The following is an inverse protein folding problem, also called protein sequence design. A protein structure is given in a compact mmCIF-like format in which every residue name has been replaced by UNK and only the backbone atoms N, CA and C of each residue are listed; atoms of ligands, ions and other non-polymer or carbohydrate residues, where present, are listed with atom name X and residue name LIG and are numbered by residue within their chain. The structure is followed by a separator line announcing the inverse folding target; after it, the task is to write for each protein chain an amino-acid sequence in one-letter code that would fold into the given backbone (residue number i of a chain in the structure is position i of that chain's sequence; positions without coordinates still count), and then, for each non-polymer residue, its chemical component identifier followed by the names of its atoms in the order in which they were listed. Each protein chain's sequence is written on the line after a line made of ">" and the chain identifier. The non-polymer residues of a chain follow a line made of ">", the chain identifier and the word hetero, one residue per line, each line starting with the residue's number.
data_IF_744614639080
#
_entry.id   IF_744614639080
#
_cell.length_a   1.000
_cell.length_b   1.000
_cell.length_c   1.000
_cell.angle_alpha   90.00
_cell.angle_beta   90.00
_cell.angle_gamma   90.00
#
_symmetry.space_group_name_H-M   'P 1'
#
loop_
_entity.id
_entity.type
_entity.pdbx_description
1 polymer ?
#
# COMPACT_ATOMS: atom_id res chain seq x y z
N UNK A 1 -1.74 0.08 17.29
CA UNK A 1 -0.57 -0.86 17.09
C UNK A 1 -0.28 -1.14 16.02
N UNK A 2 0.64 -1.63 15.69
CA UNK A 2 0.33 -2.06 14.05
C UNK A 2 1.36 -3.37 14.14
N UNK A 3 0.21 -4.50 13.56
CA UNK A 3 1.75 -5.57 12.89
C UNK A 3 2.16 -5.31 11.30
N UNK A 4 3.56 -4.99 11.75
CA UNK A 4 4.26 -4.95 10.90
C UNK A 4 4.23 -6.12 9.75
N UNK A 5 3.85 -6.72 9.17
CA UNK A 5 3.51 -7.77 8.51
C UNK A 5 5.02 -8.22 7.72
N UNK A 6 6.24 -9.49 7.67
CA UNK A 6 6.79 -9.55 6.83
C UNK A 6 6.48 -9.18 5.29
N UNK A 7 6.90 -8.68 4.06
CA UNK A 7 6.86 -9.11 3.01
C UNK A 7 7.26 -10.52 2.66
N UNK A 8 7.56 -10.95 3.00
CA UNK A 8 8.08 -12.72 3.39
C UNK A 8 6.51 -13.11 2.95
N UNK A 9 6.38 -13.73 1.59
CA UNK A 9 5.42 -14.67 1.18
C UNK A 9 4.73 -13.30 0.04
N UNK A 10 4.83 -12.12 0.09
CA UNK A 10 4.26 -11.55 -1.06
C UNK A 10 5.12 -11.07 -2.37
N UNK A 11 5.01 -11.72 -3.04
CA UNK A 11 5.59 -11.39 -4.51
C UNK A 11 5.43 -10.20 -5.32
N UNK A 12 6.16 -9.05 -5.15
CA UNK A 12 6.08 -7.72 -5.86
C UNK A 12 6.34 -8.17 -7.42
N UNK A 13 6.51 -9.02 -7.74
CA UNK A 13 6.19 -8.93 -9.04
C UNK A 13 4.97 -9.49 -10.00
N UNK A 14 4.12 -10.26 -9.38
CA UNK A 14 2.74 -11.05 -9.45
C UNK A 14 1.85 -10.72 -8.50
N UNK A 15 1.36 -9.03 -8.47
CA UNK A 15 0.39 -8.73 -8.01
C UNK A 15 -1.14 -9.74 -7.21
N UNK A 16 -1.30 -10.51 -8.76
CA UNK A 16 -2.91 -10.91 -8.50
C UNK A 16 -2.92 -11.98 -7.74
N UNK A 17 -1.82 -12.84 -8.05
CA UNK A 17 -1.60 -14.38 -7.25
C UNK A 17 -1.30 -13.84 -6.20
N UNK A 18 -0.13 -12.94 -5.86
CA UNK A 18 0.31 -13.06 -4.32
C UNK A 18 -0.28 -12.10 -3.75
N UNK A 19 -1.35 -11.56 -3.76
CA UNK A 19 -2.01 -10.79 -2.77
C UNK A 19 -3.32 -11.73 -2.44
N UNK A 20 -3.56 -12.74 -3.80
CA UNK A 20 -4.57 -13.43 -3.12
C UNK A 20 -3.84 -14.81 -2.14
N UNK A 21 -2.92 -15.02 -2.26
CA UNK A 21 -2.73 -15.79 -1.06
C UNK A 21 -2.19 -15.43 0.01
N UNK A 22 -1.79 -13.92 -0.05
CA UNK A 22 -1.32 -13.41 0.87
C UNK A 22 -2.86 -13.08 1.75
N UNK A 23 -3.65 -12.59 1.31
CA UNK A 23 -4.96 -12.00 1.88
C UNK A 23 -5.98 -13.16 2.04
N UNK A 24 -5.40 -14.62 1.75
CA UNK A 24 -5.83 -15.59 2.25
C UNK A 24 -5.54 -16.17 3.91
N UNK A 25 -4.40 -15.76 4.36
CA UNK A 25 -3.16 -16.14 4.82
C UNK A 25 -3.99 -15.75 6.40
N UNK A 26 -4.10 -16.58 7.74
CA UNK A 26 -4.43 -16.48 9.06
C UNK A 26 -4.47 -15.00 9.41
N UNK A 27 -2.74 -14.89 9.10
CA UNK A 27 -2.40 -13.56 9.72
C UNK A 27 -3.09 -12.29 9.65
N UNK A 28 -3.98 -11.82 8.54
CA UNK A 28 -4.34 -11.11 8.22
C UNK A 28 -5.98 -11.02 8.96
N UNK A 29 -6.27 -12.11 9.36
CA UNK A 29 -7.76 -12.52 10.33
C UNK A 29 -8.59 -11.69 9.43
N UNK A 30 -8.54 -12.14 7.97
CA UNK A 30 -9.88 -11.20 6.68
C UNK A 30 -9.74 -10.23 6.79
N UNK A 31 -9.02 -9.23 7.70
CA UNK A 31 -9.00 -7.57 7.23
C UNK A 31 -8.50 -7.24 6.20
N UNK A 32 -8.63 -5.90 5.92
CA UNK A 32 -7.73 -5.81 4.75
C UNK A 32 -5.88 -5.14 5.01
N UNK A 33 -5.36 -5.26 3.92
CA UNK A 33 -3.91 -5.01 3.51
C UNK A 33 -4.09 -3.80 3.31
N UNK A 34 -3.08 -2.79 3.92
CA UNK A 34 -2.71 -1.69 3.08
C UNK A 34 -1.65 -1.84 2.56
N UNK A 35 -0.96 -1.07 1.74
CA UNK A 35 0.33 -1.29 0.88
C UNK A 35 0.19 0.21 0.58
N UNK A 36 2.00 1.06 1.68
CA UNK A 36 2.23 2.22 1.13
C UNK A 36 3.21 1.87 0.13
N UNK A 37 3.31 2.70 -1.02
CA UNK A 37 4.20 2.60 -1.95
C UNK A 37 5.03 3.28 -2.41
N UNK A 38 6.32 3.26 -1.91
CA UNK A 38 6.89 4.68 -1.80
C UNK A 38 8.64 4.89 -2.06
N UNK A 39 8.77 6.10 -2.04
CA UNK A 39 10.57 6.15 -3.02
C UNK A 39 11.63 5.24 -1.88
N UNK A 40 12.72 4.56 -2.64
CA UNK A 40 13.41 4.20 -2.46
C UNK A 40 14.83 5.29 -1.30
N UNK A 41 15.40 4.61 -0.54
CA UNK A 41 16.43 5.73 0.17
C UNK A 41 17.42 5.99 -0.70
N UNK A 42 17.48 7.43 -1.12
CA UNK A 42 18.75 7.79 -1.94
C UNK A 42 20.03 7.73 -1.06
N UNK A 43 21.08 7.16 -1.64
CA UNK A 43 22.57 6.62 -0.87
C UNK A 43 23.46 8.12 -0.09
N UNK A 44 23.06 9.06 -0.60
CA UNK A 44 23.67 10.36 -0.10
C UNK A 44 22.97 10.73 1.02
N UNK A 45 21.90 10.50 1.41
CA UNK A 45 21.15 11.31 2.07
C UNK A 45 20.50 10.46 3.11
N UNK A 46 20.68 9.27 2.78
CA UNK A 46 19.40 8.19 3.77
C UNK A 46 17.87 8.29 3.66
N UNK A 47 17.41 9.52 3.09
CA UNK A 47 16.00 9.98 2.70
C UNK A 47 15.27 9.47 1.74
N UNK A 48 14.00 9.37 1.48
CA UNK A 48 13.12 8.93 0.16
C UNK A 48 14.12 9.62 -1.10
N UNK A 49 14.30 9.41 -1.93
CA UNK A 49 14.64 10.20 -2.66
C UNK A 49 13.60 11.15 -3.72
N UNK A 50 12.18 11.36 -3.18
CA UNK A 50 10.83 11.77 -4.02
C UNK A 50 10.54 12.63 -3.08
N UNK A 51 10.58 14.14 -2.74
CA UNK A 51 10.35 14.93 -2.09
C UNK A 51 8.73 14.79 -0.89
N UNK A 52 7.78 14.41 -2.21
CA UNK A 52 6.00 13.94 -1.85
C UNK A 52 6.24 12.43 -0.86
N UNK A 53 7.00 11.69 -1.42
CA UNK A 53 7.25 10.79 -0.46
C UNK A 53 7.84 11.49 0.89
N UNK A 54 8.37 11.93 1.12
CA UNK A 54 9.18 12.54 2.40
C UNK A 54 8.16 13.16 2.70
N UNK A 55 7.41 13.73 3.12
CA UNK A 55 6.50 14.26 2.98
C UNK A 55 5.22 13.64 3.80
N UNK A 56 4.75 12.53 3.12
CA UNK A 56 3.11 11.78 3.07
C UNK A 56 3.93 10.68 4.38
N UNK A 57 5.11 9.97 4.36
CA UNK A 57 5.75 9.22 4.53
C UNK A 57 5.81 9.11 6.18
N UNK A 58 6.06 10.13 7.11
CA UNK A 58 5.50 10.02 8.35
C UNK A 58 4.14 10.74 8.72
N UNK A 59 3.29 11.18 8.04
CA UNK A 59 1.87 11.19 8.35
C UNK A 59 1.22 9.79 8.11
N UNK A 60 1.40 9.38 7.07
CA UNK A 60 1.14 8.00 6.99
C UNK A 60 1.61 7.14 8.03
N UNK A 61 2.73 7.20 8.81
CA UNK A 61 3.51 6.32 9.16
C UNK A 61 2.62 6.62 10.70
N UNK A 62 2.49 7.80 10.99
CA UNK A 62 2.06 8.15 12.33
C UNK A 62 0.52 7.70 12.48
N UNK A 63 -0.41 8.13 11.28
CA UNK A 63 -1.64 7.39 11.08
C UNK A 63 -2.13 6.00 11.56
N UNK A 64 -1.25 4.91 10.52
CA UNK A 64 -1.56 4.03 11.01
C UNK A 64 -0.87 3.44 12.60
N UNK A 65 0.18 3.95 12.90
CA UNK A 65 0.83 3.97 14.74
C UNK A 65 -0.45 4.21 15.66
N UNK A 66 -0.70 5.26 15.50
CA UNK A 66 -1.77 5.81 16.17
C UNK A 66 -3.66 5.29 16.37
N UNK A 67 -3.61 4.84 15.17
CA UNK A 67 -4.82 3.66 14.62
C UNK A 67 -5.13 2.93 16.18
N UNK A 68 -6.30 3.31 16.49
CA UNK A 68 -7.00 2.86 17.74
C UNK A 68 -7.42 1.04 17.65
N UNK A 69 -7.29 0.73 16.57
CA UNK A 69 -7.12 -0.26 16.14
C UNK A 69 -5.64 -1.37 15.24
N UNK A 70 -5.55 -2.42 15.52
CA UNK A 70 -4.54 -3.34 15.01
C UNK A 70 -4.88 -3.66 13.19
N UNK A 71 -4.31 -2.90 12.58
CA UNK A 71 -4.05 -2.94 10.71
C UNK A 71 -2.95 -3.77 10.32
N UNK A 72 -3.00 -4.14 9.12
CA UNK A 72 -2.37 -4.88 8.74
C UNK A 72 -1.59 -3.34 7.32
N UNK A 73 -0.41 -3.36 7.46
CA UNK A 73 0.46 -2.24 7.06
C UNK A 73 1.88 -2.47 6.55
N UNK A 74 2.00 -2.20 5.20
CA UNK A 74 3.30 -2.47 4.58
C UNK A 74 3.76 -1.36 3.87
N UNK A 75 4.88 -1.00 4.27
CA UNK A 75 5.98 -0.25 3.06
C UNK A 75 6.54 -0.64 2.22
N UNK A 76 6.68 -0.74 0.85
CA UNK A 76 7.11 -1.15 0.12
C UNK A 76 8.03 0.16 -0.92
N UNK A 77 9.48 -0.39 -1.28
CA UNK A 77 10.20 0.37 -1.91
C UNK A 77 10.10 0.37 -3.28
N UNK A 78 9.09 1.25 -3.94
CA UNK A 78 9.58 0.82 -6.29
C UNK A 78 10.80 1.07 -6.63
N UNK A 79 11.90 0.80 -5.82
CA UNK A 79 13.15 1.21 -5.99
C UNK A 79 13.93 2.52 -6.84
N UNK A 80 14.58 2.84 -7.08
CA UNK A 80 15.51 4.10 -6.74
C UNK A 80 14.59 4.85 -8.30
N UNK A 81 15.10 6.45 -8.43
CA UNK A 81 14.20 6.80 -9.39
C UNK A 81 14.58 6.53 -10.65
N UNK A 82 15.48 6.08 -11.27
CA UNK A 82 15.71 5.73 -12.29
C UNK A 82 15.11 4.55 -12.70
N UNK A 83 15.15 3.60 -12.15
CA UNK A 83 13.92 2.22 -11.87
C UNK A 83 12.73 2.73 -11.87
N UNK A 84 12.11 3.30 -10.99
CA UNK A 84 10.96 3.73 -11.45
C UNK A 84 10.37 4.81 -12.35
N UNK A 85 11.25 5.24 -13.30
CA UNK A 85 10.72 6.34 -14.39
C UNK A 85 10.14 5.40 -15.50
N UNK A 86 11.07 3.53 -15.53
CA UNK A 86 11.18 3.06 -16.72
C UNK A 86 9.87 2.68 -16.59
N UNK A 87 9.21 2.41 -17.82
CA UNK A 87 8.25 2.11 -18.00
C UNK A 87 7.56 0.84 -17.91
N UNK A 88 8.82 -0.63 -18.20
CA UNK A 88 8.28 -1.60 -17.56
C UNK A 88 8.55 -1.72 -15.40
N UNK A 89 8.77 -0.83 -15.24
CA UNK A 89 8.84 -1.06 -13.73
C UNK A 89 7.21 -1.96 -13.39
N UNK A 90 7.88 -3.10 -13.06
CA UNK A 90 6.76 -3.97 -12.17
C UNK A 90 5.69 -3.07 -11.52
N UNK A 91 5.87 -1.89 -10.78
CA UNK A 91 4.70 -1.09 -9.59
C UNK A 91 3.87 -0.55 -11.07
N UNK A 92 4.47 -0.36 -12.40
CA UNK A 92 3.45 0.88 -13.14
C UNK A 92 2.82 -0.66 -13.87
N UNK A 93 3.31 -1.37 -14.25
CA UNK A 93 2.73 -2.37 -15.14
C UNK A 93 2.01 -2.82 -14.85
N UNK A 94 2.32 -4.04 -13.35
CA UNK A 94 1.14 -4.92 -12.99
C UNK A 94 0.70 -4.47 -11.78
N UNK A 95 0.85 -3.44 -11.16
CA UNK A 95 0.08 -2.68 -9.45
C UNK A 95 -0.64 -1.55 -10.31
N UNK A 96 -0.16 -1.20 -11.43
CA UNK A 96 -1.02 -0.24 -12.05
C UNK A 96 -1.03 1.43 -11.30
N UNK A 97 0.32 1.29 -10.57
CA UNK A 97 0.92 2.63 -9.76
C UNK A 97 1.03 3.54 -11.10
N UNK A 98 0.40 5.21 -11.12
CA UNK A 98 0.82 6.25 -11.78
C UNK A 98 1.73 6.80 -11.24
N UNK A 99 1.76 7.15 -9.94
CA UNK A 99 2.66 8.16 -9.24
C UNK A 99 3.19 7.54 -7.86
N UNK A 100 4.07 8.32 -7.33
CA UNK A 100 4.46 8.02 -5.78
C UNK A 100 4.53 9.29 -5.21
N UNK A 101 3.93 9.08 -3.46
CA UNK A 101 3.27 7.38 -2.71
C UNK A 101 2.28 7.55 -2.95
N UNK A 102 2.08 6.23 -3.25
CA UNK A 102 0.22 5.90 -2.71
C UNK A 102 -0.10 4.98 -1.66
N UNK A 103 -1.38 4.96 -1.33
CA UNK A 103 -1.60 4.10 -0.13
C UNK A 103 -2.46 3.28 -0.64
N UNK A 104 -2.41 1.96 -0.96
CA UNK A 104 -3.67 0.98 -1.84
C UNK A 104 -4.35 0.33 -0.61
N UNK A 105 -5.59 0.53 -0.44
CA UNK A 105 -6.50 -0.88 0.54
C UNK A 105 -6.59 -2.33 -0.40
N UNK A 106 -6.27 -3.20 0.21
CA UNK A 106 -6.50 -4.51 -0.88
C UNK A 106 -7.00 -5.69 0.79
N UNK A 107 -8.31 -5.63 -0.26
CA UNK A 107 -9.20 -6.85 0.58
C UNK A 107 -9.83 -7.58 -0.17
N UNK A 108 -9.87 -9.37 0.35
CA UNK A 108 -10.47 -10.42 -0.33
C UNK A 108 -12.05 -10.09 -0.54
N UNK A 109 -12.33 -10.10 -1.81
CA UNK A 109 -14.05 -9.45 -1.44
C UNK A 109 -14.27 -10.86 -2.32
N UNK A 110 -15.32 -11.63 -1.90
CA UNK A 110 -16.38 -12.82 -2.22
C UNK A 110 -17.94 -11.97 -3.25
N UNK A 111 -17.28 -11.89 -4.39
CA UNK A 111 -19.28 -11.27 -5.74
C UNK A 111 -19.14 -12.86 -6.24
N UNK A 112 -20.07 -13.24 -5.86
CA UNK A 112 -20.20 -14.46 -6.63
C UNK A 112 -19.51 -15.55 -6.72
N UNK A 113 -18.50 -16.16 -6.31
CA UNK A 113 -17.31 -16.74 -6.62
C UNK A 113 -16.34 -16.35 -6.99
N UNK A 114 -16.32 -14.71 -7.87
CA UNK A 114 -15.42 -14.42 -7.55
C UNK A 114 -14.26 -13.44 -6.87
N UNK A 115 -12.98 -13.48 -6.72
CA UNK A 115 -12.26 -13.00 -5.41
C UNK A 115 -11.30 -11.77 -6.23
N UNK A 116 -11.76 -10.77 -5.39
CA UNK A 116 -11.70 -9.02 -6.03
C UNK A 116 -10.83 -8.74 -4.97
N UNK A 117 -9.43 -8.54 -5.42
CA UNK A 117 -8.29 -7.69 -4.31
C UNK A 117 -8.17 -6.11 -4.56
N UNK A 118 -8.78 -5.45 -5.14
CA UNK A 118 -8.60 -4.18 -4.63
C UNK A 118 -9.88 -3.13 -4.43
N UNK A 119 -9.85 -2.01 -3.51
CA UNK A 119 -10.73 -1.49 -2.61
C UNK A 119 -10.60 -0.02 -2.64
N UNK A 120 -9.56 0.45 -2.89
CA UNK A 120 -9.19 1.69 -3.13
C UNK A 120 -7.80 2.31 -2.87
N UNK A 121 -7.70 3.69 -3.66
CA UNK A 121 -6.38 4.13 -3.57
C UNK A 121 -6.07 5.18 -2.89
N UNK A 122 -5.08 5.93 -2.28
CA UNK A 122 -4.93 7.47 -2.05
C UNK A 122 -3.31 7.99 -2.45
N UNK A 123 -3.29 8.70 -3.65
CA UNK A 123 -2.42 9.62 -4.47
C UNK A 123 -1.70 10.22 -4.23
N UNK A 124 0.02 10.58 -3.91
CA UNK A 124 0.57 11.54 -3.69
C UNK A 124 -0.08 12.94 -2.31
N UNK A 125 -0.73 13.78 -2.92
CA UNK A 125 -1.20 14.81 -1.67
C UNK A 125 -2.19 14.41 -1.13
N UNK A 126 -3.08 13.30 -1.52
CA UNK A 126 -4.29 12.47 -0.62
C UNK A 126 -3.35 12.30 0.11
N UNK A 127 -2.28 11.44 0.29
CA UNK A 127 -1.66 10.20 1.41
C UNK A 127 -1.11 11.45 2.78
N UNK A 128 -1.21 13.01 2.35
CA UNK A 128 -1.75 13.50 3.33
C UNK A 128 -2.47 14.39 3.99
N UNK A 129 -3.56 13.72 3.58
CA UNK A 129 -5.24 14.01 4.06
C UNK A 129 -5.76 13.23 5.28
N UNK A 130 -5.78 13.77 6.24
CA UNK A 130 -6.05 12.49 7.07
C UNK A 130 -7.36 12.51 7.11
N UNK A 131 -8.45 13.24 6.44
CA UNK A 131 -9.95 12.65 6.66
C UNK A 131 -9.95 11.53 5.49
N UNK A 132 -9.12 11.83 4.09
CA UNK A 132 -9.20 11.25 3.36
C UNK A 132 -8.28 9.23 3.62
N UNK A 133 -7.56 9.58 5.08
CA UNK A 133 -7.04 8.25 5.48
C UNK A 133 -7.91 7.74 6.26
N UNK A 134 -8.43 8.40 6.94
CA UNK A 134 -9.83 7.86 7.77
C UNK A 134 -10.78 7.18 6.85
N UNK A 135 -11.44 8.28 5.43
CA UNK A 135 -12.65 7.31 5.22
C UNK A 135 -12.26 6.28 4.08
N UNK A 136 -10.51 6.16 4.08
CA UNK A 136 -10.17 4.77 2.94
C UNK A 136 -10.11 3.69 3.82
N UNK A 137 -9.39 3.97 5.58
CA UNK A 137 -9.46 2.62 6.17
C UNK A 137 -10.83 2.45 7.17
N UNK A 138 -11.59 3.41 7.53
CA UNK A 138 -12.71 2.97 7.97
C UNK A 138 -13.88 2.73 6.81
N UNK A 139 -14.06 3.26 5.72
CA UNK A 139 -14.71 2.96 4.81
C UNK A 139 -14.89 1.34 4.43
N UNK A 140 -16.53 1.36 4.15
CA UNK A 140 -16.53 0.34 4.02
C UNK A 140 -16.90 -0.52 2.62
N UNK A 141 -16.13 -1.75 2.45
CA UNK A 141 -15.75 -2.09 1.33
C UNK A 141 -17.17 -2.58 0.33
N UNK A 142 -18.51 -2.49 1.00
CA UNK A 142 -19.53 -2.46 0.29
C UNK A 142 -20.49 -0.93 -0.87
N UNK A 143 -19.74 -0.51 -1.00
CA UNK A 143 -20.58 0.70 -1.91
C UNK A 143 -19.83 0.55 -3.68
N UNK A 144 -20.18 -0.56 -3.84
CA UNK A 144 -20.52 -1.53 -5.02
C UNK A 144 -21.64 -2.08 -5.09
#
# INVERSE_FOLDING_TARGET
>A
MINEPSTAGLDLQDPTASLETYLSTPALNGAPLFILFVASKDVTTGAPWCPDVRAALPVVTEFFENHGTTLNFLKVEVGDKLAWKEKENVFRTRWGLTAIPTLGKYAMLDLGGEKVVAVGNLVENECLDVEKLTNLVEGSVYNL
#
